data_IF_398446748512
#
_entry.id   IF_398446748512
#
_cell.length_a   1.000
_cell.length_b   1.000
_cell.length_c   1.000
_cell.angle_alpha   90.00
_cell.angle_beta   90.00
_cell.angle_gamma   90.00
#
_symmetry.space_group_name_H-M   'P 1'
#
loop_
_entity.id
_entity.type
_entity.pdbx_description
1 polymer ?
#
# COMPACT_ATOMS: atom_id res chain seq x y z
N UNK A 1 21.45 1.96 0.67
CA UNK A 1 20.53 1.59 1.53
C UNK A 1 20.80 -0.28 1.61
N UNK A 2 20.76 -0.96 2.64
CA UNK A 2 21.02 -2.52 2.57
C UNK A 2 19.51 -2.77 2.72
N UNK A 3 18.92 -4.32 2.34
CA UNK A 3 17.93 -4.91 1.89
C UNK A 3 17.25 -4.91 2.93
N UNK A 4 17.94 -5.29 3.69
CA UNK A 4 16.70 -5.23 5.14
C UNK A 4 16.55 -3.91 5.81
N UNK A 5 16.59 -2.85 5.54
CA UNK A 5 17.29 -1.04 5.64
C UNK A 5 15.62 -1.35 4.52
N UNK A 6 15.44 -1.45 3.09
CA UNK A 6 14.84 -1.49 2.16
C UNK A 6 13.28 -2.05 2.78
N UNK A 7 13.62 -3.31 3.16
CA UNK A 7 12.24 -4.33 3.26
C UNK A 7 11.55 -3.34 4.39
N UNK A 8 12.19 -2.78 5.45
CA UNK A 8 11.67 -2.00 6.12
C UNK A 8 10.97 -0.36 6.12
N UNK A 9 11.49 0.18 5.01
CA UNK A 9 10.46 1.23 4.61
C UNK A 9 9.70 0.89 3.46
N UNK A 10 9.72 -0.01 2.64
CA UNK A 10 8.70 -0.35 1.76
C UNK A 10 7.64 -1.18 2.95
N UNK A 11 7.48 -1.85 3.76
CA UNK A 11 6.38 -2.43 4.61
C UNK A 11 5.78 -1.10 5.37
N UNK A 12 6.65 -0.53 5.68
CA UNK A 12 6.03 0.75 6.28
C UNK A 12 4.89 1.62 5.26
N UNK A 13 5.48 1.94 4.07
CA UNK A 13 4.83 2.66 3.87
C UNK A 13 3.42 1.87 3.01
N UNK A 14 3.86 0.11 2.55
CA UNK A 14 2.67 -0.48 2.08
C UNK A 14 1.72 -0.72 3.57
N UNK A 15 1.70 -0.50 4.68
CA UNK A 15 1.30 -0.59 5.86
C UNK A 15 0.59 0.74 5.96
N UNK A 16 1.00 1.42 5.77
CA UNK A 16 0.12 3.03 5.48
C UNK A 16 -0.80 3.23 5.04
N UNK A 17 -0.52 2.36 3.53
CA UNK A 17 -1.38 2.96 2.24
C UNK A 17 -2.42 1.98 2.77
N UNK A 18 -2.79 0.73 3.17
CA UNK A 18 -3.33 -0.03 3.58
C UNK A 18 -4.29 0.25 4.34
N UNK A 19 -3.74 0.73 5.46
CA UNK A 19 -4.25 1.72 6.51
C UNK A 19 -5.46 2.71 6.26
N UNK A 20 -4.34 3.48 5.69
CA UNK A 20 -5.55 4.94 4.76
C UNK A 20 -6.62 4.30 4.13
N UNK A 21 -6.16 3.28 3.12
CA UNK A 21 -7.87 3.09 2.01
C UNK A 21 -8.87 2.57 3.52
N UNK A 22 -8.27 1.64 4.37
CA UNK A 22 -9.31 1.49 5.18
C UNK A 22 -10.15 2.19 6.34
N UNK A 23 -9.42 3.22 6.56
CA UNK A 23 -9.78 4.06 7.05
C UNK A 23 -10.93 5.34 6.01
N UNK A 24 -10.39 5.24 4.63
CA UNK A 24 -10.93 5.72 3.75
C UNK A 24 -12.52 5.35 3.56
N UNK A 25 -12.55 4.14 3.43
CA UNK A 25 -13.58 3.29 3.21
C UNK A 25 -14.56 3.96 4.55
N UNK A 26 -14.36 3.28 5.53
CA UNK A 26 -15.03 4.20 6.70
C UNK A 26 -15.53 5.44 6.68
N UNK A 27 -14.69 6.13 6.34
CA UNK A 27 -15.58 7.33 6.73
C UNK A 27 -16.34 7.50 5.11
N UNK A 28 -16.26 7.14 3.95
CA UNK A 28 -16.88 7.00 2.88
C UNK A 28 -18.30 6.91 2.89
N UNK A 29 -19.33 8.42 2.35
CA UNK A 29 -20.67 8.19 2.47
C UNK A 29 -21.24 8.50 3.68
N UNK A 30 -20.21 8.73 4.68
CA UNK A 30 -20.91 9.52 5.93
C UNK A 30 -21.13 11.09 5.57
N UNK A 31 -22.04 11.41 6.25
CA UNK A 31 -22.62 13.24 6.17
C UNK A 31 -22.22 13.98 7.25
N UNK A 32 -22.42 15.29 6.85
CA UNK A 32 -21.66 16.48 7.58
C UNK A 32 -20.43 16.82 6.78
N UNK A 33 -19.97 18.24 6.80
CA UNK A 33 -18.84 18.71 6.20
C UNK A 33 -17.45 18.47 6.60
N UNK A 34 -17.34 17.86 7.76
CA UNK A 34 -16.06 17.53 8.42
C UNK A 34 -16.08 16.00 7.55
N UNK A 35 -16.53 14.54 7.30
CA UNK A 35 -16.00 13.75 6.75
C UNK A 35 -15.85 13.80 5.58
N UNK A 36 -15.88 14.26 4.44
CA UNK A 36 -15.37 14.45 3.05
C UNK A 36 -14.24 14.80 3.00
N UNK A 37 -13.86 15.99 3.84
CA UNK A 37 -12.32 16.98 4.16
C UNK A 37 -11.48 15.55 4.84
N UNK A 38 -11.70 14.65 5.50
CA UNK A 38 -11.11 13.46 6.02
C UNK A 38 -10.76 12.23 5.15
N UNK A 39 -11.87 12.40 4.10
CA UNK A 39 -11.87 11.28 3.43
C UNK A 39 -11.30 11.87 2.10
N UNK A 40 -11.22 12.87 2.11
CA UNK A 40 -10.26 13.45 0.69
C UNK A 40 -8.87 13.17 1.15
N UNK A 41 -8.10 13.97 2.14
CA UNK A 41 -6.87 13.74 3.03
C UNK A 41 -6.36 12.07 3.21
N UNK A 42 -7.50 11.44 3.47
CA UNK A 42 -6.85 9.90 3.06
C UNK A 42 -6.82 9.17 1.68
N UNK A 43 -7.40 10.08 1.25
CA UNK A 43 -7.73 9.12 -0.32
C UNK A 43 -6.45 9.74 -0.72
N UNK A 44 -5.57 10.91 -0.78
CA UNK A 44 -4.73 11.63 -1.05
C UNK A 44 -3.79 10.87 -0.54
N UNK A 45 -3.35 10.49 0.28
CA UNK A 45 -2.17 9.56 1.07
C UNK A 45 -1.94 8.72 0.33
N UNK A 46 -3.19 7.40 0.00
CA UNK A 46 -3.63 6.39 -0.45
C UNK A 46 -3.19 6.63 -1.89
N UNK A 47 -3.09 7.64 -2.20
CA UNK A 47 -2.66 7.87 -3.85
C UNK A 47 -1.11 7.77 -4.03
N UNK A 48 -0.71 8.92 -3.09
CA UNK A 48 1.05 9.37 -2.58
C UNK A 48 1.63 8.05 -2.27
N UNK A 49 1.13 7.03 -1.57
CA UNK A 49 1.64 6.40 -1.02
C UNK A 49 1.93 4.95 -1.70
N UNK A 50 0.93 4.68 -3.18
CA UNK A 50 1.01 4.24 -4.05
C UNK A 50 1.88 4.84 -4.86
N UNK A 51 1.56 5.82 -5.83
CA UNK A 51 2.65 6.73 -6.67
C UNK A 51 4.24 6.40 -5.81
N UNK A 52 4.78 6.74 -4.53
CA UNK A 52 5.84 6.28 -4.52
C UNK A 52 6.10 4.57 -5.02
N UNK A 53 5.72 3.26 -4.43
CA UNK A 53 5.96 2.05 -4.48
C UNK A 53 5.88 1.59 -6.16
N UNK A 54 4.86 2.19 -6.38
CA UNK A 54 4.42 1.91 -8.12
C UNK A 54 4.29 2.52 -9.31
N UNK A 55 3.93 4.11 -8.96
CA UNK A 55 3.45 5.07 -9.89
C UNK A 55 4.72 5.70 -10.56
N UNK A 56 6.21 5.06 -10.00
CA UNK A 56 7.03 5.98 -10.67
C UNK A 56 8.39 5.06 -10.25
N UNK A 57 9.02 4.77 -11.21
CA UNK A 57 10.25 4.02 -11.46
C UNK A 57 11.23 4.21 -11.16
N UNK A 58 11.08 6.04 -10.85
CA UNK A 58 12.62 6.69 -10.28
C UNK A 58 12.36 6.74 -9.23
N UNK A 59 11.42 6.59 -8.00
CA UNK A 59 11.44 6.84 -7.03
C UNK A 59 12.10 5.97 -6.37
N UNK A 60 12.86 6.25 -4.80
CA UNK A 60 13.42 5.09 -4.00
C UNK A 60 13.08 3.91 -3.61
N UNK A 61 11.56 4.35 -3.42
CA UNK A 61 11.09 3.44 -2.56
C UNK A 61 10.49 2.30 -3.55
N UNK A 62 9.75 2.63 -5.15
CA UNK A 62 9.88 2.18 -5.68
C UNK A 62 9.96 0.08 -5.84
N UNK A 63 8.73 -0.68 -6.07
CA UNK A 63 9.17 -1.96 -5.40
C UNK A 63 10.18 -2.63 -6.63
N UNK A 64 10.30 -2.13 -7.71
CA UNK A 64 11.49 -3.04 -8.60
C UNK A 64 12.95 -2.74 -8.25
N UNK A 65 13.04 -2.07 -7.12
CA UNK A 65 14.38 -1.45 -6.43
C UNK A 65 15.09 -2.11 -5.82
N UNK A 66 13.24 -2.94 -4.88
CA UNK A 66 13.92 -4.40 -4.19
C UNK A 66 14.51 -5.44 -4.81
N UNK A 67 13.14 -5.60 -6.09
CA UNK A 67 13.25 -7.02 -6.58
C UNK A 67 14.11 -6.64 -8.03
N UNK A 68 15.43 -5.95 -8.03
CA UNK A 68 16.08 -6.11 -9.10
C UNK A 68 16.95 -7.64 -9.56
N UNK A 69 17.83 -7.69 -10.62
CA UNK A 69 18.28 -8.18 -11.18
C UNK A 69 19.05 -9.44 -10.23
N UNK A 70 19.54 -8.64 -9.06
CA UNK A 70 20.64 -9.53 -8.13
C UNK A 70 19.36 -10.17 -7.66
N UNK A 71 18.77 -9.97 -7.26
CA UNK A 71 17.23 -10.81 -6.63
C UNK A 71 16.74 -11.69 -7.25
N UNK A 72 16.40 -11.82 -8.63
CA UNK A 72 16.44 -12.72 -9.54
C UNK A 72 17.38 -13.22 -9.86
N UNK A 73 18.68 -13.33 -9.88
CA UNK A 73 19.59 -13.99 -9.49
C UNK A 73 19.39 -15.41 -8.68
N UNK A 74 20.01 -14.42 -7.10
CA UNK A 74 19.26 -15.39 -6.27
C UNK A 74 18.75 -16.81 -6.00
N UNK A 75 17.41 -15.84 -6.44
CA UNK A 75 15.84 -16.29 -5.92
C UNK A 75 15.19 -17.02 -7.30
N UNK A 76 15.90 -17.06 -8.49
CA UNK A 76 15.27 -17.48 -9.70
C UNK A 76 14.25 -16.84 -10.43
N UNK A 77 13.61 -16.99 -11.55
CA UNK A 77 12.73 -16.17 -12.31
C UNK A 77 11.56 -15.55 -11.54
N UNK A 78 11.45 -16.56 -10.08
CA UNK A 78 9.78 -16.24 -9.62
C UNK A 78 9.48 -14.76 -9.38
N UNK A 79 10.75 -14.48 -8.95
CA UNK A 79 10.80 -12.70 -8.57
C UNK A 79 11.58 -11.99 -9.28
N UNK A 80 11.87 -12.03 -10.24
CA UNK A 80 11.53 -11.58 -11.87
C UNK A 80 10.47 -10.13 -11.50
N UNK A 81 11.18 -8.76 -12.16
CA UNK A 81 9.59 -7.96 -12.62
C UNK A 81 8.79 -8.77 -13.27
N UNK A 82 9.13 -8.91 -14.07
CA UNK A 82 8.18 -9.27 -15.21
C UNK A 82 7.22 -10.07 -14.17
N UNK A 83 7.55 -11.39 -13.51
CA UNK A 83 6.47 -12.42 -12.71
C UNK A 83 5.66 -11.23 -11.38
N UNK A 84 6.37 -10.46 -11.18
CA UNK A 84 5.74 -9.67 -9.86
C UNK A 84 4.63 -8.76 -10.66
N UNK A 85 5.24 -8.21 -11.82
CA UNK A 85 3.96 -7.13 -12.36
C UNK A 85 3.01 -8.33 -12.65
N UNK A 86 3.54 -9.33 -13.25
CA UNK A 86 2.21 -10.51 -14.02
C UNK A 86 1.16 -10.97 -12.41
N UNK A 87 1.81 -10.45 -11.63
CA UNK A 87 1.15 -11.05 -10.37
C UNK A 87 0.10 -10.51 -9.80
N UNK A 88 0.86 -8.96 -9.47
CA UNK A 88 -0.05 -7.89 -9.15
C UNK A 88 -1.17 -7.50 -9.96
N UNK A 89 -0.72 -7.78 -11.31
CA UNK A 89 -2.39 -7.69 -12.14
C UNK A 89 -2.92 -8.58 -11.94
N UNK A 90 -2.82 -10.04 -11.99
CA UNK A 90 -3.92 -11.04 -11.57
C UNK A 90 -4.47 -10.78 -10.18
N UNK A 91 -3.99 -10.02 -9.07
CA UNK A 91 -4.32 -9.92 -7.57
C UNK A 91 -5.58 -8.44 -8.24
N UNK A 92 -5.37 -8.31 -9.25
CA UNK A 92 -6.20 -6.75 -9.48
C UNK A 92 -7.20 -7.11 -10.42
N UNK A 93 -7.31 -8.75 -11.00
CA UNK A 93 -7.71 -8.86 -12.24
C UNK A 93 -7.84 -7.77 -13.45
N UNK A 94 -6.97 -7.13 -13.72
CA UNK A 94 -6.79 -6.07 -14.69
C UNK A 94 -5.66 -6.85 -16.05
N UNK A 95 -5.97 -6.45 -17.11
CA UNK A 95 -5.04 -7.07 -17.63
C UNK A 95 -4.22 -5.52 -18.05
N UNK A 96 -2.93 -5.21 -19.03
CA UNK A 96 -2.09 -4.24 -19.31
C UNK A 96 -2.84 -3.17 -19.51
N UNK A 97 -3.92 -2.71 -20.28
CA UNK A 97 -4.52 -1.78 -20.78
C UNK A 97 -5.75 -1.29 -19.56
N UNK A 98 -5.34 -2.16 -19.10
CA UNK A 98 -6.77 -1.77 -17.57
C UNK A 98 -5.89 -0.94 -16.80
N UNK A 99 -4.84 -1.93 -16.31
CA UNK A 99 -3.73 -1.50 -15.54
C UNK A 99 -3.26 0.28 -16.21
N UNK A 100 -3.08 0.28 -17.10
CA UNK A 100 -2.51 1.44 -17.66
C UNK A 100 -3.36 2.86 -17.46
N UNK A 101 -4.51 2.51 -17.47
CA UNK A 101 -5.68 3.33 -17.23
C UNK A 101 -5.58 3.66 -15.92
N UNK A 102 -5.75 2.82 -14.92
CA UNK A 102 -5.97 2.48 -13.61
C UNK A 102 -4.76 3.41 -12.56
N UNK A 103 -3.66 3.82 -13.72
CA UNK A 103 -2.34 3.71 -13.15
C UNK A 103 -2.21 5.10 -13.47
N UNK A 104 -2.95 5.81 -14.78
CA UNK A 104 -3.30 7.58 -15.42
C UNK A 104 -4.29 7.80 -14.17
N UNK A 105 -5.33 7.07 -14.07
CA UNK A 105 -6.16 7.77 -12.85
C UNK A 105 -5.54 7.94 -11.72
N UNK A 106 -4.71 7.19 -11.03
CA UNK A 106 -3.88 7.38 -9.24
C UNK A 106 -3.29 8.50 -9.37
N UNK A 107 -2.82 8.49 -10.72
CA UNK A 107 -1.27 9.41 -11.00
C UNK A 107 -2.14 11.18 -11.05
N UNK A 108 -3.36 11.30 -11.75
CA UNK A 108 -4.20 12.35 -12.45
C UNK A 108 -4.75 12.89 -11.34
N UNK A 109 -5.23 11.77 -10.12
CA UNK A 109 -5.77 12.18 -8.58
C UNK A 109 -4.65 12.74 -8.26
N UNK A 110 -3.57 12.13 -7.42
CA UNK A 110 -2.66 12.87 -6.96
C UNK A 110 -1.65 13.70 -7.31
N UNK A 111 -1.65 14.13 -8.82
CA UNK A 111 -1.50 15.52 -9.75
C UNK A 111 -2.40 16.80 -9.15
N UNK A 112 -3.72 16.29 -9.33
CA UNK A 112 -4.49 17.34 -8.79
C UNK A 112 -4.23 17.61 -7.67
N UNK A 113 -4.39 17.08 -6.82
CA UNK A 113 -4.13 17.55 -5.23
C UNK A 113 -3.04 17.73 -4.74
N UNK A 114 -1.82 17.72 -5.35
CA UNK A 114 -0.80 18.55 -5.30
C UNK A 114 -1.08 20.01 -5.87
N UNK A 115 -1.73 20.11 -7.45
CA UNK A 115 -2.12 21.47 -7.65
C UNK A 115 -2.38 22.30 -7.03
N UNK A 116 -3.93 21.67 -6.67
CA UNK A 116 -5.14 22.75 -5.77
C UNK A 116 -5.54 22.40 -4.73
N UNK A 117 -4.35 22.19 -3.57
CA UNK A 117 -4.78 21.95 -2.49
C UNK A 117 -5.21 23.12 -1.55
N UNK A 118 -5.68 24.92 -2.53
CA UNK A 118 -5.78 25.48 -1.92
C UNK A 118 -7.48 25.69 -2.10
N UNK A 119 -7.69 25.00 -3.50
CA UNK A 119 -8.98 25.52 -3.97
C UNK A 119 -10.46 24.40 -3.60
N UNK A 120 -10.01 22.99 -2.57
CA UNK A 120 -11.00 22.30 -2.57
C UNK A 120 -11.53 21.57 -3.60
N UNK A 121 -10.61 20.26 -3.77
CA UNK A 121 -10.27 20.00 -5.18
C UNK A 121 -11.52 18.65 -4.73
N UNK A 122 -12.94 18.71 -5.49
CA UNK A 122 -14.05 17.93 -6.08
C UNK A 122 -13.51 16.72 -6.23
N UNK A 123 -11.76 16.18 -5.75
CA UNK A 123 -11.33 14.69 -6.16
C UNK A 123 -12.51 13.65 -6.06
N UNK A 124 -12.93 12.67 -7.34
CA UNK A 124 -13.80 11.76 -7.18
C UNK A 124 -12.10 10.50 -6.89
N UNK A 125 -12.21 9.43 -5.86
CA UNK A 125 -11.00 8.20 -6.22
C UNK A 125 -11.04 7.11 -6.50
N UNK A 126 -11.89 6.97 -8.05
CA UNK A 126 -11.95 6.12 -8.81
C UNK A 126 -11.30 4.75 -8.14
N UNK A 127 -12.04 3.49 -7.70
CA UNK A 127 -11.08 2.34 -7.86
C UNK A 127 -9.83 2.84 -6.84
N UNK A 128 -10.05 3.24 -5.34
CA UNK A 128 -8.79 3.76 -4.14
C UNK A 128 -8.66 2.09 -3.37
N UNK A 129 -9.44 1.22 -4.00
CA UNK A 129 -9.52 -0.01 -3.31
C UNK A 129 -8.73 -0.82 -3.92
N UNK A 130 -8.35 -0.33 -4.96
CA UNK A 130 -7.24 -1.48 -6.25
C UNK A 130 -6.09 -1.11 -5.54
N UNK A 131 -5.83 -0.03 -5.33
CA UNK A 131 -4.37 0.57 -4.54
C UNK A 131 -3.96 -0.16 -3.56
N UNK A 132 -4.85 -0.54 -2.21
CA UNK A 132 -5.10 -1.52 -1.73
C UNK A 132 -4.23 -2.97 -1.90
N UNK A 133 -5.30 -3.66 -2.63
CA UNK A 133 -5.39 -4.89 -3.04
C UNK A 133 -4.07 -5.12 -4.11
N UNK A 134 -3.31 -4.31 -4.42
CA UNK A 134 -1.79 -4.07 -4.75
C UNK A 134 -0.81 -3.70 -4.06
N UNK A 135 -0.90 -3.62 -3.00
CA UNK A 135 0.29 -3.26 -1.60
C UNK A 135 -0.05 -4.53 -1.26
N UNK A 136 -1.42 -5.02 -0.98
CA UNK A 136 -1.52 -6.42 -0.07
C UNK A 136 -0.84 -7.57 -0.64
N UNK A 137 -1.11 -7.35 -2.52
CA UNK A 137 -0.20 -8.39 -3.11
C UNK A 137 0.98 -8.52 -2.86
N UNK A 138 1.72 -7.34 -2.93
CA UNK A 138 3.06 -6.76 -3.21
C UNK A 138 3.27 -7.78 -1.37
N UNK A 139 2.63 -7.13 -0.42
CA UNK A 139 3.04 -8.17 0.84
C UNK A 139 3.33 -9.25 0.85
N UNK A 140 2.41 -10.02 0.32
CA UNK A 140 2.53 -11.34 0.13
C UNK A 140 3.65 -12.21 -0.48
N UNK A 141 3.84 -11.15 -1.75
CA UNK A 141 5.13 -11.37 -2.58
C UNK A 141 6.43 -11.60 -1.30
N UNK A 142 6.87 -10.12 -0.72
CA UNK A 142 7.63 -10.44 0.00
C UNK A 142 7.63 -11.14 1.18
N UNK A 143 6.85 -11.73 1.82
CA UNK A 143 6.72 -13.09 3.18
C UNK A 143 7.23 -13.86 2.04
N UNK A 144 6.88 -14.47 0.75
CA UNK A 144 7.10 -15.42 -0.12
C UNK A 144 8.95 -15.16 -0.05
N UNK A 145 9.34 -14.21 -0.17
CA UNK A 145 10.70 -13.53 -0.35
C UNK A 145 11.16 -14.33 0.46
N UNK A 146 11.19 -13.51 1.41
CA UNK A 146 11.48 -13.75 2.87
C UNK A 146 11.85 -15.28 3.43
N UNK A 147 10.93 -16.11 3.40
CA UNK A 147 11.29 -17.43 3.48
C UNK A 147 11.85 -18.05 2.48
N UNK A 148 12.12 -17.30 1.00
CA UNK A 148 13.35 -17.87 0.73
C UNK A 148 15.02 -17.67 0.73
N UNK A 149 15.14 -16.05 0.90
CA UNK A 149 16.25 -15.41 2.00
C UNK A 149 16.81 -16.24 2.85
N UNK A 150 16.13 -17.02 3.98
CA UNK A 150 15.99 -18.00 5.06
C UNK A 150 16.36 -19.12 4.30
N UNK A 151 15.83 -19.81 3.64
CA UNK A 151 15.88 -21.04 3.27
C UNK A 151 17.32 -21.18 2.41
N UNK A 152 17.76 -20.04 1.97
CA UNK A 152 18.83 -19.74 1.31
C UNK A 152 20.06 -19.59 1.85
N UNK A 153 19.70 -19.11 3.24
CA UNK A 153 20.84 -18.37 4.46
C UNK A 153 21.59 -16.70 3.64
N UNK A 154 20.92 -16.00 3.69
CA UNK A 154 20.82 -14.95 2.89
C UNK A 154 21.16 -14.34 4.07
N UNK A 155 22.79 -13.13 3.90
CA UNK A 155 23.10 -12.15 4.75
C UNK A 155 21.52 -11.61 5.29
N UNK A 156 21.85 -11.05 6.33
CA UNK A 156 20.85 -10.32 7.21
C UNK A 156 20.12 -11.15 8.32
N UNK A 157 18.91 -10.08 9.08
CA UNK A 157 18.10 -10.50 9.87
C UNK A 157 16.75 -11.08 9.45
N UNK A 158 16.87 -12.12 8.44
CA UNK A 158 15.43 -12.40 7.75
C UNK A 158 14.68 -12.89 8.49
N UNK A 159 14.98 -13.45 9.91
CA UNK A 159 14.39 -14.17 10.60
C UNK A 159 13.33 -13.12 11.37
N UNK A 160 13.76 -12.33 11.92
CA UNK A 160 12.93 -11.08 12.20
C UNK A 160 11.47 -10.78 11.17
N UNK A 161 12.05 -10.80 10.24
CA UNK A 161 11.25 -10.80 8.93
C UNK A 161 9.90 -11.39 8.69
N UNK A 162 10.53 -12.95 8.79
CA UNK A 162 9.74 -13.98 8.81
C UNK A 162 9.25 -14.29 9.90
N UNK A 163 9.45 -14.10 10.55
CA UNK A 163 8.17 -13.91 12.39
C UNK A 163 7.21 -12.81 12.26
N UNK A 164 7.47 -11.53 11.61
CA UNK A 164 6.72 -10.39 11.25
C UNK A 164 5.57 -10.98 10.36
N UNK A 165 6.07 -11.33 9.57
CA UNK A 165 5.05 -11.65 7.88
C UNK A 165 4.33 -13.12 8.32
N UNK A 166 4.53 -14.01 9.46
CA UNK A 166 3.96 -15.01 10.07
C UNK A 166 3.00 -14.15 10.97
N UNK A 167 3.54 -13.33 12.18
CA UNK A 167 2.29 -12.86 12.91
C UNK A 167 1.03 -12.57 12.28
N UNK A 168 0.09 -13.43 13.01
CA UNK A 168 -1.26 -13.09 12.64
C UNK A 168 -1.29 -11.45 13.00
N UNK A 169 -1.11 -10.43 13.84
CA UNK A 169 -1.45 -9.62 13.75
C UNK A 169 -0.89 -8.61 12.58
N UNK A 170 -0.06 -9.21 11.94
CA UNK A 170 0.42 -8.30 10.87
C UNK A 170 -0.14 -8.97 9.87
N UNK A 171 -1.20 -9.64 9.36
CA UNK A 171 -2.27 -10.09 8.49
C UNK A 171 -3.61 -8.50 8.08
N UNK A 172 -3.45 -9.15 6.74
CA UNK A 172 -4.35 -7.68 5.99
C UNK A 172 -5.78 -7.82 6.82
N UNK A 173 -6.50 -8.94 7.38
CA UNK A 173 -7.56 -8.85 7.95
C UNK A 173 -7.25 -8.27 9.16
N UNK A 174 -6.22 -8.60 10.02
CA UNK A 174 -6.19 -8.15 11.48
C UNK A 174 -5.45 -6.11 11.18
N UNK A 175 -5.29 -5.97 10.21
CA UNK A 175 -5.10 -4.61 9.92
C UNK A 175 -6.21 -4.08 9.60
N UNK A 176 -6.84 -4.61 8.96
CA UNK A 176 -8.58 -4.03 8.56
C UNK A 176 -9.17 -3.75 9.87
N UNK A 177 -9.33 -5.33 10.77
CA UNK A 177 -9.93 -5.14 12.00
C UNK A 177 -9.13 -4.17 13.14
N UNK A 178 -8.05 -3.73 13.08
CA UNK A 178 -7.15 -2.56 13.81
C UNK A 178 -8.11 -1.44 13.70
N UNK A 179 -8.01 -1.05 11.84
CA UNK A 179 -8.66 0.31 11.61
C UNK A 179 -9.81 0.22 12.01
N UNK A 180 -10.93 -0.26 11.58
CA UNK A 180 -12.60 -0.22 12.42
C UNK A 180 -12.33 0.09 14.13
N UNK A 181 -11.35 -0.73 14.87
CA UNK A 181 -11.53 -1.10 16.26
C UNK A 181 -11.23 0.55 16.44
N UNK A 182 -9.83 1.16 16.46
CA UNK A 182 -9.33 2.25 16.58
C UNK A 182 -10.47 3.93 16.27
N UNK A 183 -10.79 3.59 14.77
CA UNK A 183 -12.07 4.26 14.21
C UNK A 183 -13.19 4.63 15.41
N UNK A 184 -13.71 3.10 16.00
CA UNK A 184 -14.45 3.09 16.38
C UNK A 184 -14.61 3.70 17.94
N UNK A 185 -13.12 3.68 18.48
CA UNK A 185 -12.42 4.42 19.69
C UNK A 185 -12.20 6.28 19.67
N UNK A 186 -11.90 6.45 18.43
CA UNK A 186 -11.95 7.55 18.24
C UNK A 186 -12.62 8.46 18.03
N UNK A 187 -13.81 8.06 17.34
CA UNK A 187 -15.22 8.68 17.44
C UNK A 187 -16.20 8.41 18.58
N UNK A 188 -15.67 7.59 19.13
CA UNK A 188 -16.45 7.79 20.76
C UNK A 188 -15.71 8.54 21.79
N UNK A 189 -14.81 8.74 21.97
CA UNK A 189 -14.22 9.88 22.07
C UNK A 189 -14.55 11.21 21.85
N UNK A 190 -14.75 11.93 20.93
CA UNK A 190 -15.24 12.73 20.01
C UNK A 190 -16.78 13.07 20.68
N UNK A 191 -17.68 12.06 21.05
CA UNK A 191 -19.02 12.19 21.06
C UNK A 191 -18.99 12.27 22.75
N UNK A 192 -18.23 12.16 23.39
CA UNK A 192 -18.13 12.38 24.64
C UNK A 192 -18.03 13.71 25.18
N UNK A 193 -16.73 14.29 24.21
CA UNK A 193 -16.02 15.42 25.11
C UNK A 193 -17.20 16.62 23.94
N UNK A 194 -18.55 15.99 23.56
CA UNK A 194 -19.33 17.26 23.09
C UNK A 194 -20.81 17.30 24.00
N UNK A 195 -20.71 16.67 24.88
CA UNK A 195 -21.62 16.68 26.15
C UNK A 195 -21.15 17.24 27.06
#
# INVERSE_FOLDING_TARGET
>A
MDRIEYIKWLENVLYRLISCEHYFKLVSGRENQFWPIVQNSLGESVCIFWSHVFGNKKDDLHYSKFFNDDIERITGRNFSRINIEARMLTALKMNDTEYENFWKEVKSCRNQFIAHKEIGSNTVFYRIDLCRVQAEELRVIMAEFVQIALRQNLDGNWDIWNRYYQAAENSNSSIEAKCKREFKNGVLLLSDEIR
#
